data_IF_794568210738
#
_entry.id   IF_794568210738
#
_cell.length_a   1.000
_cell.length_b   1.000
_cell.length_c   1.000
_cell.angle_alpha   90.00
_cell.angle_beta   90.00
_cell.angle_gamma   90.00
#
_symmetry.space_group_name_H-M   'P 1'
#
loop_
_entity.id
_entity.type
_entity.pdbx_description
1 polymer ?
#
# COMPACT_ATOMS: atom_id res chain seq x y z
N UNK A 1 -15.52 13.59 -6.82
CA UNK A 1 -14.45 12.67 -6.57
C UNK A 1 -14.46 12.03 -5.34
N UNK A 2 -15.49 12.51 -4.31
CA UNK A 2 -15.40 12.15 -2.62
C UNK A 2 -16.33 10.89 -2.65
N UNK A 3 -17.59 10.60 -3.91
CA UNK A 3 -18.50 9.89 -3.56
C UNK A 3 -17.72 8.17 -3.44
N UNK A 4 -17.16 7.80 -4.56
CA UNK A 4 -16.75 6.57 -4.97
C UNK A 4 -15.73 5.99 -3.50
N UNK A 5 -15.08 6.60 -2.77
CA UNK A 5 -14.56 6.15 -1.82
C UNK A 5 -15.25 5.67 -0.69
N UNK A 6 -16.22 6.89 -0.41
CA UNK A 6 -17.12 6.75 0.67
C UNK A 6 -18.11 5.33 0.19
N UNK A 7 -18.44 4.56 -0.84
CA UNK A 7 -19.21 3.87 -1.61
C UNK A 7 -18.51 2.56 -0.81
N UNK A 8 -17.30 2.28 -1.31
CA UNK A 8 -16.40 1.08 -0.88
C UNK A 8 -16.19 0.61 0.44
N UNK A 9 -16.00 1.72 1.18
CA UNK A 9 -15.82 1.15 2.58
C UNK A 9 -17.25 1.38 3.02
N UNK A 10 -18.03 1.63 2.75
CA UNK A 10 -19.81 1.51 3.38
C UNK A 10 -20.48 0.09 3.06
N UNK A 11 -19.67 -0.61 2.19
CA UNK A 11 -20.18 -1.61 1.15
C UNK A 11 -19.32 -3.31 1.45
N UNK A 12 -20.31 -4.55 1.93
CA UNK A 12 -19.68 -5.74 2.21
C UNK A 12 -19.45 -6.65 0.92
N UNK A 13 -18.79 -7.07 0.31
CA UNK A 13 -18.21 -7.82 -0.78
C UNK A 13 -18.69 -9.21 -0.43
N UNK A 14 -18.74 -9.59 0.95
CA UNK A 14 -19.33 -11.00 1.64
C UNK A 14 -20.91 -11.42 0.76
N UNK A 15 -21.08 -12.95 0.20
CA UNK A 15 -22.10 -13.59 -0.13
C UNK A 15 -21.52 -13.85 -1.54
N UNK A 16 -21.04 -13.18 -2.02
CA UNK A 16 -20.95 -13.24 -3.54
C UNK A 16 -20.73 -14.64 -4.05
N UNK A 17 -19.77 -15.33 -3.00
CA UNK A 17 -19.56 -16.46 -3.23
C UNK A 17 -18.09 -16.51 -4.60
N UNK A 18 -18.18 -17.89 -5.27
CA UNK A 18 -16.95 -17.78 -5.84
C UNK A 18 -16.51 -16.84 -6.85
N UNK A 19 -17.86 -16.20 -7.64
CA UNK A 19 -18.10 -15.30 -8.49
C UNK A 19 -19.41 -14.74 -8.46
N UNK A 20 -20.05 -15.14 -8.82
CA UNK A 20 -21.39 -14.43 -9.30
C UNK A 20 -23.13 -14.81 -8.40
N UNK A 21 -22.53 -15.27 -7.08
CA UNK A 21 -23.59 -15.39 -5.62
C UNK A 21 -23.66 -17.03 -5.64
N UNK A 22 -25.07 -17.82 -5.17
CA UNK A 22 -24.76 -18.95 -4.81
C UNK A 22 -26.37 -19.23 -4.93
N UNK A 23 -26.65 -20.40 -4.67
CA UNK A 23 -27.83 -21.35 -4.35
C UNK A 23 -28.47 -21.13 -2.91
N UNK A 24 -27.53 -21.03 -2.52
CA UNK A 24 -27.69 -21.54 -1.31
C UNK A 24 -28.48 -20.27 -0.17
N UNK A 25 -29.44 -20.21 0.52
CA UNK A 25 -30.53 -18.80 0.99
C UNK A 25 -29.68 -18.19 2.24
N UNK A 26 -28.75 -17.76 1.28
CA UNK A 26 -27.72 -16.98 2.79
C UNK A 26 -28.39 -15.65 3.05
N UNK A 27 -28.23 -15.15 3.69
CA UNK A 27 -28.61 -13.11 3.91
C UNK A 27 -27.79 -12.65 3.61
N UNK A 28 -27.28 -12.18 2.67
CA UNK A 28 -26.18 -11.32 2.60
C UNK A 28 -26.52 -9.81 3.45
N UNK A 29 -27.52 -8.91 3.67
CA UNK A 29 -27.41 -7.67 4.43
C UNK A 29 -27.36 -8.08 6.12
N UNK A 30 -27.80 -9.26 6.49
CA UNK A 30 -27.29 -9.69 7.56
C UNK A 30 -26.09 -9.84 7.78
N UNK A 31 -25.46 -10.51 7.29
CA UNK A 31 -23.36 -10.30 7.21
C UNK A 31 -23.47 -8.77 7.30
N UNK A 32 -23.63 -7.75 6.12
CA UNK A 32 -23.55 -7.34 5.97
C UNK A 32 -23.59 -5.80 7.41
N UNK A 33 -24.78 -6.02 7.80
CA UNK A 33 -25.40 -5.40 8.84
C UNK A 33 -24.28 -5.60 10.04
N UNK A 34 -24.01 -6.70 10.40
CA UNK A 34 -23.48 -7.52 11.55
C UNK A 34 -21.71 -7.81 11.69
N UNK A 35 -21.49 -6.75 10.37
CA UNK A 35 -20.15 -6.11 10.35
C UNK A 35 -20.05 -4.61 10.49
N UNK A 36 -21.17 -4.04 10.33
CA UNK A 36 -20.83 -2.45 10.27
C UNK A 36 -21.01 -2.01 8.94
N UNK A 37 -21.30 -2.37 7.81
CA UNK A 37 -21.11 -2.10 6.63
C UNK A 37 -23.07 -1.45 6.24
N UNK A 38 -23.44 -0.81 5.49
CA UNK A 38 -24.78 0.15 5.22
C UNK A 38 -25.25 -1.42 4.18
N UNK A 39 -24.56 -1.87 3.17
CA UNK A 39 -25.37 -2.66 2.83
C UNK A 39 -24.45 -4.09 1.89
N UNK A 40 -24.83 -4.55 1.26
CA UNK A 40 -23.90 -5.97 -0.02
C UNK A 40 -23.78 -5.01 -0.76
N UNK A 41 -22.42 -5.23 -1.26
CA UNK A 41 -22.04 -5.13 -2.99
C UNK A 41 -22.93 -5.26 -3.95
N UNK A 42 -23.35 -4.16 -4.85
CA UNK A 42 -24.65 -4.58 -5.89
C UNK A 42 -24.14 -5.44 -7.09
N UNK A 43 -22.87 -5.69 -7.40
CA UNK A 43 -22.42 -6.62 -8.21
C UNK A 43 -21.73 -7.66 -7.59
N UNK A 44 -21.87 -8.82 -7.68
CA UNK A 44 -21.15 -9.71 -7.14
C UNK A 44 -19.80 -10.18 -7.67
N UNK A 45 -19.99 -10.05 -8.88
CA UNK A 45 -18.80 -9.79 -10.17
C UNK A 45 -17.49 -8.88 -9.39
N UNK A 46 -17.75 -7.98 -9.06
CA UNK A 46 -16.97 -7.34 -9.07
C UNK A 46 -16.41 -6.86 -7.25
N UNK A 47 -17.63 -7.66 -6.19
CA UNK A 47 -17.20 -7.94 -5.18
C UNK A 47 -16.13 -8.82 -4.95
N UNK A 48 -16.02 -10.06 -5.55
CA UNK A 48 -14.55 -10.67 -6.13
C UNK A 48 -13.77 -9.97 -6.73
N UNK A 49 -13.79 -9.86 -7.85
CA UNK A 49 -12.88 -9.35 -8.68
C UNK A 49 -12.25 -8.01 -8.40
N UNK A 50 -12.26 -7.39 -7.19
CA UNK A 50 -12.07 -5.80 -7.60
C UNK A 50 -10.99 -5.91 -6.31
N UNK A 51 -9.86 -4.91 -6.78
CA UNK A 51 -8.47 -4.79 -6.23
C UNK A 51 -8.60 -3.00 -5.39
N UNK A 52 -9.08 -2.20 -6.02
CA UNK A 52 -9.24 -0.76 -5.92
C UNK A 52 -8.91 -0.76 -4.99
N UNK A 53 -9.14 -0.92 -3.87
CA UNK A 53 -8.84 -0.37 -2.28
C UNK A 53 -7.49 -0.86 -1.61
N UNK A 54 -6.84 -1.51 -2.26
CA UNK A 54 -5.62 -2.20 -2.28
C UNK A 54 -4.32 -1.16 -2.98
N UNK A 55 -5.26 -0.95 -4.12
CA UNK A 55 -4.03 0.02 -5.26
C UNK A 55 -4.69 1.34 -5.12
N UNK A 56 -5.66 1.70 -4.28
CA UNK A 56 -5.36 2.94 -3.65
C UNK A 56 -4.76 3.38 -2.32
N UNK A 57 -4.35 2.20 -1.25
CA UNK A 57 -3.43 2.26 -0.67
C UNK A 57 -2.32 2.48 -0.78
N UNK A 58 -1.72 1.61 -1.72
CA UNK A 58 -0.23 1.75 -1.85
C UNK A 58 0.00 2.82 -3.13
N UNK A 59 -1.53 3.52 -3.81
CA UNK A 59 -0.93 4.72 -4.61
C UNK A 59 -0.64 6.14 -3.73
N UNK A 60 -1.73 6.16 -2.38
CA UNK A 60 -1.16 7.32 -1.39
C UNK A 60 -0.07 6.32 -0.74
N UNK A 61 0.46 5.99 -0.13
CA UNK A 61 1.47 5.53 0.34
C UNK A 61 2.89 5.41 -0.12
N UNK A 62 2.46 5.61 -1.84
CA UNK A 62 3.72 6.11 -3.04
C UNK A 62 3.64 7.48 -2.94
N UNK A 63 2.72 8.45 -2.77
CA UNK A 63 3.04 9.36 -2.59
C UNK A 63 3.55 9.59 -1.52
N UNK A 64 3.06 9.77 -0.25
CA UNK A 64 3.50 9.84 0.99
C UNK A 64 4.99 9.48 0.56
N UNK A 65 5.31 8.51 0.37
CA UNK A 65 6.91 7.84 0.49
C UNK A 65 7.70 8.76 -0.10
N UNK A 66 7.27 9.15 -1.64
CA UNK A 66 7.88 9.98 -2.35
C UNK A 66 8.15 11.61 -1.46
N UNK A 67 7.42 11.92 -1.12
CA UNK A 67 7.00 13.32 0.25
C UNK A 67 8.09 12.80 1.05
N UNK A 68 8.67 11.89 1.77
CA UNK A 68 9.10 11.47 2.76
C UNK A 68 10.86 11.29 2.20
N UNK A 69 10.49 10.63 1.03
CA UNK A 69 11.89 10.66 0.58
C UNK A 69 12.74 11.68 -0.28
N UNK A 70 12.02 13.08 -0.46
CA UNK A 70 12.29 14.12 -0.76
C UNK A 70 12.92 14.71 1.30
N UNK A 71 12.11 14.55 1.87
CA UNK A 71 12.82 15.34 2.88
C UNK A 71 13.83 14.65 3.13
N UNK A 72 14.13 13.53 3.52
CA UNK A 72 15.50 12.31 3.77
C UNK A 72 16.66 12.91 2.51
N UNK A 73 16.12 12.86 1.68
CA UNK A 73 17.42 13.40 1.08
C UNK A 73 17.82 14.89 1.42
N UNK A 74 16.99 15.65 1.90
CA UNK A 74 17.34 16.92 2.56
C UNK A 74 18.19 17.07 3.62
N UNK A 75 17.76 16.09 4.54
CA UNK A 75 18.50 15.08 5.88
C UNK A 75 20.17 15.00 5.31
N UNK A 76 20.09 13.81 4.14
CA UNK A 76 21.71 13.65 3.89
C UNK A 76 22.50 14.43 3.17
N UNK A 77 21.36 15.35 2.68
CA UNK A 77 22.26 16.56 2.30
C UNK A 77 23.27 17.51 3.21
N UNK A 78 21.97 17.75 4.11
CA UNK A 78 22.32 19.01 5.02
C UNK A 78 23.48 18.28 6.07
N UNK A 79 23.12 17.32 6.50
CA UNK A 79 24.03 16.47 7.36
C UNK A 79 25.74 16.03 6.67
N UNK A 80 25.87 16.51 5.18
CA UNK A 80 26.75 16.28 4.94
C UNK A 80 28.26 17.09 5.26
N UNK A 81 29.42 16.77 5.22
CA UNK A 81 30.81 17.74 6.00
C UNK A 81 30.87 19.07 4.83
N UNK A 82 30.06 19.10 3.24
CA UNK A 82 29.92 20.09 3.07
C UNK A 82 29.52 21.32 3.44
N UNK A 83 27.98 20.95 4.36
CA UNK A 83 26.90 21.60 4.65
C UNK A 83 27.03 22.02 6.07
N UNK A 84 27.05 20.56 6.46
CA UNK A 84 27.44 20.37 7.92
C UNK A 84 26.00 21.61 9.02
N UNK A 85 24.82 21.43 8.27
CA UNK A 85 24.31 22.43 9.15
C UNK A 85 23.15 21.93 9.58
N UNK A 86 23.36 20.25 10.45
CA UNK A 86 23.00 19.86 11.12
C UNK A 86 23.72 18.93 11.71
N UNK A 87 23.72 18.13 12.61
CA UNK A 87 24.12 16.84 13.30
C UNK A 87 23.53 15.54 13.48
N UNK A 88 23.53 14.83 13.31
CA UNK A 88 22.41 13.67 13.96
C UNK A 88 22.95 12.77 15.30
N UNK A 89 21.94 12.68 15.79
CA UNK A 89 22.47 11.88 16.78
C UNK A 89 22.81 10.47 16.41
N UNK A 90 23.61 9.83 17.26
CA UNK A 90 24.62 8.53 17.25
C UNK A 90 23.04 7.32 16.56
N UNK A 91 21.87 7.64 17.45
CA UNK A 91 20.90 6.82 17.29
C UNK A 91 20.52 6.45 16.34
N UNK A 92 20.94 7.70 15.48
CA UNK A 92 19.77 7.52 13.34
C UNK A 92 21.19 7.83 12.59
N UNK A 93 22.21 7.63 13.37
CA UNK A 93 23.69 7.21 12.56
C UNK A 93 24.61 6.38 12.23
N UNK A 94 25.20 5.88 11.21
CA UNK A 94 26.39 4.61 11.64
C UNK A 94 27.82 5.14 11.11
N UNK A 95 28.74 4.48 12.12
CA UNK A 95 29.96 4.76 12.14
C UNK A 95 30.71 3.32 10.54
N UNK A 96 31.51 3.95 10.16
CA UNK A 96 32.09 3.15 9.59
C UNK A 96 33.09 2.25 9.90
N UNK A 97 33.43 1.39 9.60
CA UNK A 97 34.25 0.10 10.40
C UNK A 97 35.83 1.11 10.07
N UNK A 98 35.91 1.29 8.86
CA UNK A 98 37.49 1.41 8.02
C UNK A 98 37.33 3.76 8.85
N UNK A 99 36.63 4.02 8.80
CA UNK A 99 36.57 5.29 9.20
C UNK A 99 36.14 5.55 10.60
N UNK A 100 36.56 5.66 11.58
CA UNK A 100 35.69 5.65 12.60
C UNK A 100 34.94 7.15 12.97
N UNK A 101 35.64 8.45 12.22
CA UNK A 101 35.20 9.31 12.23
C UNK A 101 34.23 9.65 11.24
N UNK A 102 33.46 8.61 10.60
CA UNK A 102 32.54 8.75 9.27
C UNK A 102 31.37 8.63 10.01
N UNK A 103 30.15 9.30 10.05
CA UNK A 103 28.86 9.43 10.40
C UNK A 103 27.71 9.68 9.27
N UNK A 104 27.16 8.61 8.89
CA UNK A 104 26.37 8.18 7.84
C UNK A 104 24.88 8.33 8.47
N UNK A 105 23.73 8.76 7.54
CA UNK A 105 22.13 9.56 8.33
C UNK A 105 21.46 8.26 7.57
N UNK A 106 21.75 6.93 7.84
CA UNK A 106 21.18 5.92 7.92
C UNK A 106 20.06 5.95 7.78
N UNK A 107 19.65 6.53 8.78
CA UNK A 107 17.75 6.69 9.30
C UNK A 107 17.20 6.88 8.00
N UNK A 108 17.95 8.20 7.40
CA UNK A 108 17.54 8.80 6.36
C UNK A 108 17.49 8.15 5.10
N UNK A 109 18.49 7.75 4.96
CA UNK A 109 19.02 6.76 3.29
C UNK A 109 18.00 5.66 3.53
N UNK A 110 17.74 5.03 4.44
CA UNK A 110 16.70 4.25 4.23
C UNK A 110 15.28 4.31 3.93
N UNK A 111 15.07 5.60 4.58
CA UNK A 111 13.77 5.75 4.18
C UNK A 111 13.33 6.09 2.49
N UNK A 112 14.77 6.52 2.50
CA UNK A 112 14.67 7.35 0.51
C UNK A 112 15.08 5.42 0.27
N UNK A 113 15.56 4.50 0.09
CA UNK A 113 15.90 3.87 -0.44
C UNK A 113 14.14 3.00 -0.43
N UNK A 114 13.91 3.19 0.88
CA UNK A 114 12.74 1.79 1.03
C UNK A 114 11.28 2.36 0.14
N UNK A 115 11.12 3.62 -0.25
CA UNK A 115 10.33 4.40 -0.84
C UNK A 115 9.79 3.86 -2.67
N UNK A 116 11.39 3.29 -3.06
CA UNK A 116 11.54 2.38 -4.17
C UNK A 116 10.61 0.95 -3.97
N UNK A 117 10.73 0.13 -2.81
CA UNK A 117 10.01 -0.80 -2.50
C UNK A 117 8.93 -0.87 -3.06
N UNK A 118 8.14 0.77 -2.22
CA UNK A 118 6.35 0.56 -2.72
C UNK A 118 6.05 0.87 -3.60
N UNK A 119 6.53 1.96 -4.59
CA UNK A 119 6.33 2.46 -5.64
C UNK A 119 6.65 0.81 -6.60
N UNK A 120 7.53 0.63 -6.51
CA UNK A 120 7.55 -1.01 -7.00
C UNK A 120 6.26 -2.05 -6.69
N UNK A 121 5.37 -2.40 -5.56
CA UNK A 121 4.17 -3.07 -5.15
C UNK A 121 3.49 -1.96 -5.77
N UNK A 122 3.02 -1.36 -5.63
CA UNK A 122 1.92 -0.56 -6.90
C UNK A 122 2.31 -1.10 -7.94
N UNK A 123 3.39 -0.92 -8.84
CA UNK A 123 3.55 -1.14 -10.43
C UNK A 123 2.74 -2.87 -10.24
N UNK A 124 3.86 -3.68 -9.58
CA UNK A 124 3.49 -5.16 -9.80
C UNK A 124 2.19 -5.38 -9.78
N UNK A 125 1.33 -4.85 -8.58
CA UNK A 125 -0.12 -4.92 -8.39
C UNK A 125 -0.87 -4.64 -9.68
N UNK A 126 -0.11 -3.55 -10.54
CA UNK A 126 -0.91 -2.57 -11.67
C UNK A 126 -0.70 -4.00 -12.92
N UNK A 127 0.44 -4.16 -12.79
CA UNK A 127 0.39 -5.12 -13.88
C UNK A 127 -0.23 -6.46 -13.23
N UNK A 128 -0.29 -7.40 -12.64
CA UNK A 128 -0.99 -8.32 -12.19
C UNK A 128 -2.23 -7.99 -12.88
N UNK A 129 -3.24 -6.93 -12.31
CA UNK A 129 -4.40 -6.58 -12.65
C UNK A 129 -4.98 -6.19 -13.70
N UNK A 130 -4.10 -5.87 -14.86
CA UNK A 130 -4.46 -5.47 -15.98
C UNK A 130 -4.59 -6.35 -16.95
N UNK A 131 -4.46 -7.92 -16.82
CA UNK A 131 -4.80 -8.82 -17.76
C UNK A 131 -5.65 -9.87 -16.73
N UNK A 132 -6.00 -9.56 -16.13
CA UNK A 132 -7.42 -10.42 -15.66
C UNK A 132 -8.48 -10.64 -15.88
N UNK A 133 -9.43 -11.66 -15.99
CA UNK A 133 -10.80 -12.01 -16.05
C UNK A 133 -11.40 -10.85 -14.72
N UNK A 134 -12.85 -10.44 -15.30
CA UNK A 134 -13.59 -10.01 -13.88
C UNK A 134 -13.97 -11.38 -12.92
N UNK A 135 -13.16 -11.52 -12.38
CA UNK A 135 -13.20 -13.42 -11.43
C UNK A 135 -11.69 -13.33 -10.50
N UNK A 136 -11.89 -13.75 -9.66
CA UNK A 136 -10.35 -14.46 -8.91
C UNK A 136 -9.85 -15.25 -9.91
N UNK A 137 -8.51 -15.03 -9.78
CA UNK A 137 -7.30 -15.45 -10.46
C UNK A 137 -6.32 -15.92 -8.99
N UNK A 138 -5.81 -17.29 -9.53
CA UNK A 138 -4.60 -17.34 -8.60
C UNK A 138 -3.45 -15.77 -9.00
N UNK A 139 -3.00 -15.24 -9.76
CA UNK A 139 -1.90 -14.12 -10.11
C UNK A 139 -2.82 -13.66 -8.70
N UNK A 140 -3.33 -13.22 -8.52
CA UNK A 140 -3.57 -12.13 -6.95
C UNK A 140 -3.32 -12.93 -6.39
N UNK A 141 -2.76 -14.19 -5.56
CA UNK A 141 -2.04 -14.95 -4.74
C UNK A 141 -0.84 -14.21 -4.88
N UNK A 142 0.10 -14.52 -5.70
CA UNK A 142 1.55 -13.82 -6.06
C UNK A 142 1.70 -12.41 -5.39
N UNK A 143 0.79 -11.28 -5.57
CA UNK A 143 1.02 -10.37 -5.35
C UNK A 143 0.62 -9.84 -3.71
N UNK A 144 -0.39 -10.73 -3.05
CA UNK A 144 -0.65 -10.47 -1.85
C UNK A 144 0.71 -11.44 -0.71
N UNK A 145 1.64 -12.14 -0.87
CA UNK A 145 2.69 -12.88 -0.44
C UNK A 145 3.49 -11.87 -0.51
N UNK A 146 3.97 -11.11 -1.41
CA UNK A 146 5.56 -10.04 -1.63
C UNK A 146 4.81 -9.02 -1.45
N UNK A 147 3.34 -8.11 -1.20
CA UNK A 147 3.56 -6.60 -0.24
C UNK A 147 3.83 -6.89 1.34
#
# INVERSE_FOLDING_TARGET
>A
MGSEMCIRDSQSPLGAAALAGTSFPIDRYQTAKTLGFDKPTDNSIDSVSDRDFVLETLSAGAICMTHLSRLAEEIVVFASSPFGFFILPDAFSTGSSIMPQKRNPDAAELIRAKTGNLIGHLTALLVVMKGLPLAYSKDMQLSLIHI
#
